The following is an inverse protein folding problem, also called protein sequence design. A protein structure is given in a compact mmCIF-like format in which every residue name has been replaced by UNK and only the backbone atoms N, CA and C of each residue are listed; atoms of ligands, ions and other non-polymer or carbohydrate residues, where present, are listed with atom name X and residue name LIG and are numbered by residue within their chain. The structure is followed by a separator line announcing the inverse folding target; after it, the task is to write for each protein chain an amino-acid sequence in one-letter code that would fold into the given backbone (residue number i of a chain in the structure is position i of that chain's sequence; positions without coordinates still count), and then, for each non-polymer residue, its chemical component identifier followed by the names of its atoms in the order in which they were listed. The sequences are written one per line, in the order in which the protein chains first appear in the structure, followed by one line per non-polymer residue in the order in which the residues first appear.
data_IF_341839407044
#
_entry.id   IF_341839407044
#
_cell.length_a   1.000
_cell.length_b   1.000
_cell.length_c   1.000
_cell.angle_alpha   90.00
_cell.angle_beta   90.00
_cell.angle_gamma   90.00
#
_symmetry.space_group_name_H-M   'P 1'
#
loop_
_entity.id
_entity.type
_entity.pdbx_description
1 polymer ?
#
# COMPACT_ATOMS: atom_id res chain seq x y z
N UNK A 1 1.53 20.50 -3.95
CA UNK A 1 1.06 19.15 -5.34
C UNK A 1 1.16 19.73 -6.49
N UNK A 2 2.43 20.62 -7.14
CA UNK A 2 2.74 21.18 -8.39
C UNK A 2 3.93 20.68 -9.06
N UNK A 3 4.37 19.44 -8.46
CA UNK A 3 5.48 19.06 -9.15
C UNK A 3 5.36 17.31 -8.96
N UNK A 4 3.79 16.56 -8.77
CA UNK A 4 4.27 15.56 -8.79
C UNK A 4 4.16 15.12 -10.45
N UNK A 5 3.98 13.94 -10.75
CA UNK A 5 3.96 13.44 -11.70
C UNK A 5 2.41 12.64 -11.60
N UNK A 6 1.83 12.25 -12.97
CA UNK A 6 0.55 11.76 -12.78
C UNK A 6 0.90 10.50 -13.07
N UNK A 7 0.96 9.68 -12.48
CA UNK A 7 0.85 8.28 -12.08
C UNK A 7 -0.54 8.00 -11.76
N UNK A 8 -1.06 7.39 -12.82
CA UNK A 8 -2.41 6.91 -12.87
C UNK A 8 -2.77 5.31 -11.44
N UNK A 9 -1.06 4.85 -11.22
CA UNK A 9 -1.51 3.62 -10.39
C UNK A 9 -0.37 3.96 -8.99
N UNK A 10 -0.76 3.97 -7.97
CA UNK A 10 -0.27 4.37 -6.42
C UNK A 10 1.25 3.97 -6.28
N UNK A 11 1.74 2.38 -7.35
CA UNK A 11 2.71 1.58 -6.81
C UNK A 11 3.66 1.80 -8.47
N UNK A 12 4.83 2.07 -8.64
CA UNK A 12 5.56 1.75 -10.12
C UNK A 12 5.54 0.44 -9.69
N UNK A 13 5.38 -0.57 -11.04
CA UNK A 13 5.65 -1.38 -11.27
C UNK A 13 6.94 -2.10 -11.11
N UNK A 14 7.40 -3.01 -10.44
CA UNK A 14 8.56 -3.28 -9.99
C UNK A 14 9.07 -2.90 -9.23
N UNK A 15 8.22 -2.17 -8.18
CA UNK A 15 8.91 -1.48 -6.88
C UNK A 15 8.61 -3.10 -6.21
N UNK A 16 9.50 -3.53 -5.88
CA UNK A 16 9.20 -4.50 -4.42
C UNK A 16 9.32 -4.14 -2.98
N UNK A 17 8.34 -4.60 -2.49
CA UNK A 17 8.40 -4.73 -0.84
C UNK A 17 9.86 -5.52 -0.65
N UNK A 18 10.76 -4.37 0.38
CA UNK A 18 11.68 -5.07 1.05
C UNK A 18 11.20 -4.78 2.60
N UNK A 19 11.87 -5.73 3.45
CA UNK A 19 11.51 -5.54 4.79
C UNK A 19 12.78 -4.51 5.18
N UNK A 20 12.48 -3.73 6.21
CA UNK A 20 13.32 -2.33 6.39
C UNK A 20 14.07 -3.09 7.63
N UNK A 21 15.24 -3.47 7.83
CA UNK A 21 15.64 -4.35 9.06
C UNK A 21 16.00 -3.34 10.24
N UNK A 22 16.38 -2.03 9.64
CA UNK A 22 16.14 -0.60 10.81
C UNK A 22 15.10 0.03 11.07
N UNK A 23 13.90 -0.83 10.95
CA UNK A 23 11.75 -0.18 10.73
C UNK A 23 12.01 -0.33 12.03
N UNK A 24 10.70 0.50 12.78
CA UNK A 24 9.97 0.12 14.25
C UNK A 24 9.11 -1.05 14.01
N UNK A 25 9.35 -2.10 14.69
CA UNK A 25 8.13 -3.45 14.56
C UNK A 25 6.92 -2.42 14.64
N UNK A 26 5.90 -2.51 14.05
CA UNK A 26 4.88 -2.18 14.01
C UNK A 26 3.56 -3.68 14.81
N UNK A 27 2.74 -3.26 15.26
CA UNK A 27 2.18 -4.13 16.22
C UNK A 27 1.10 -5.05 15.06
N UNK A 28 0.96 -6.23 15.09
CA UNK A 28 0.36 -6.91 13.89
C UNK A 28 -1.02 -6.50 13.78
N UNK A 29 -1.65 -6.21 15.05
CA UNK A 29 -3.15 -6.03 15.02
C UNK A 29 -3.11 -4.47 13.78
N UNK A 30 -2.29 -3.68 14.42
CA UNK A 30 -2.66 -2.23 13.58
C UNK A 30 -2.31 -1.95 11.91
N UNK A 31 -0.87 -2.83 11.93
CA UNK A 31 -0.77 -3.77 10.38
C UNK A 31 -1.87 -4.17 9.89
N UNK A 32 -2.62 -5.46 10.47
CA UNK A 32 -3.98 -5.96 9.96
C UNK A 32 -5.18 -4.75 9.74
N UNK A 33 -5.54 -3.77 10.72
CA UNK A 33 -6.54 -2.95 10.65
C UNK A 33 -6.07 -2.07 9.55
N UNK A 34 -4.74 -1.31 9.27
CA UNK A 34 -4.36 -0.79 8.22
C UNK A 34 -4.88 -1.43 6.89
N UNK A 35 -4.49 -2.56 6.79
CA UNK A 35 -4.68 -3.24 5.12
C UNK A 35 -6.46 -3.53 5.43
N UNK A 36 -6.64 -3.49 6.59
CA UNK A 36 -8.56 -4.04 6.04
C UNK A 36 -9.10 -2.70 5.70
N UNK A 37 -8.71 -1.71 6.19
CA UNK A 37 -9.03 -0.01 6.01
C UNK A 37 -9.11 0.17 4.35
N UNK A 38 -7.25 -0.06 4.00
CA UNK A 38 -7.03 -0.38 2.31
C UNK A 38 -7.69 -1.26 1.58
N UNK A 39 -8.43 -1.59 2.01
CA UNK A 39 -8.91 -3.16 1.42
C UNK A 39 -10.62 -2.14 1.25
N UNK A 40 -11.58 -1.68 1.88
CA UNK A 40 -12.57 -1.10 1.88
C UNK A 40 -12.46 -0.12 0.97
N UNK A 41 -11.44 0.46 1.19
CA UNK A 41 -11.01 2.05 -0.15
C UNK A 41 -11.05 1.10 -1.88
N UNK A 42 -10.35 -0.49 -1.47
CA UNK A 42 -10.40 -0.80 -3.19
C UNK A 42 -11.98 -0.69 -3.96
N UNK A 43 -12.96 -0.51 -3.13
CA UNK A 43 -14.10 -0.65 -3.38
C UNK A 43 -14.99 0.85 -4.77
N UNK A 44 -14.02 2.30 -4.10
CA UNK A 44 -14.03 2.96 -4.85
C UNK A 44 -12.56 3.55 -5.94
N UNK A 45 -11.47 2.88 -5.29
CA UNK A 45 -10.15 3.45 -6.30
C UNK A 45 -9.51 1.90 -6.32
N UNK A 46 -9.86 1.21 -7.68
CA UNK A 46 -9.57 -0.23 -8.28
C UNK A 46 -8.12 -0.22 -8.26
N UNK A 47 -7.47 1.08 -8.74
CA UNK A 47 -5.81 1.37 -9.10
C UNK A 47 -5.18 1.41 -7.32
N UNK A 48 -5.60 1.19 -6.70
CA UNK A 48 -5.29 0.74 -5.18
C UNK A 48 -4.82 -0.88 -5.55
N UNK A 49 -5.38 -1.58 -5.81
CA UNK A 49 -5.84 -3.02 -5.81
C UNK A 49 -4.32 -3.67 -5.65
N UNK A 50 -3.87 -3.53 -6.59
CA UNK A 50 -2.60 -4.26 -6.99
C UNK A 50 -1.85 -3.99 -5.29
N UNK A 51 -1.61 -2.28 -5.25
CA UNK A 51 -0.95 -2.42 -4.42
C UNK A 51 -1.37 -3.04 -2.62
N UNK A 52 -2.42 -2.87 -2.71
CA UNK A 52 -3.27 -3.41 -1.53
C UNK A 52 -3.08 -5.23 -1.35
N UNK A 53 -3.32 -5.84 -2.51
CA UNK A 53 -3.04 -6.76 -2.58
C UNK A 53 -1.44 -7.78 -1.97
N UNK A 54 -1.04 -6.75 -2.95
CA UNK A 54 0.81 -7.29 -2.26
C UNK A 54 1.17 -7.15 -0.88
N UNK A 55 0.17 -6.30 0.10
CA UNK A 55 0.36 -5.85 1.22
C UNK A 55 -0.50 -6.86 2.10
N UNK A 56 -1.20 -6.95 1.84
CA UNK A 56 -2.42 -8.38 2.61
C UNK A 56 -1.82 -9.78 2.33
N UNK A 57 -0.79 -9.83 1.79
CA UNK A 57 0.08 -11.25 1.84
C UNK A 57 0.39 -11.34 3.16
#
# INVERSE_FOLDING_TARGET
MENCNEVCSPIVPGSKLVKDENGTATDAREYKQMVGCLMYLLATRPDLAYSVCLVAR
#
